data_IF_605334753282
#
_entry.id   IF_605334753282
#
_cell.length_a   1.000
_cell.length_b   1.000
_cell.length_c   1.000
_cell.angle_alpha   90.00
_cell.angle_beta   90.00
_cell.angle_gamma   90.00
#
_symmetry.space_group_name_H-M   'P 1'
#
loop_
_entity.id
_entity.type
_entity.pdbx_description
1 polymer ?
#
# COMPACT_ATOMS: atom_id res chain seq x y z
N UNK A 1 7.60 -57.62 10.34
CA UNK A 1 6.99 -56.84 10.95
C UNK A 1 7.89 -55.29 10.94
N UNK A 2 9.54 -55.60 10.63
CA UNK A 2 9.70 -53.76 10.41
C UNK A 2 9.57 -53.30 9.04
N UNK A 3 9.45 -53.91 7.99
CA UNK A 3 9.58 -53.65 6.36
C UNK A 3 7.77 -52.82 6.51
N UNK A 4 7.03 -53.31 6.96
CA UNK A 4 6.07 -52.41 7.29
C UNK A 4 5.50 -51.51 8.03
N UNK A 5 6.51 -51.09 9.08
CA UNK A 5 6.36 -49.85 9.79
C UNK A 5 7.20 -48.71 9.07
N UNK A 6 8.44 -49.56 7.96
CA UNK A 6 9.24 -48.81 7.27
C UNK A 6 8.16 -48.11 5.93
N UNK A 7 7.49 -48.78 5.20
CA UNK A 7 6.64 -48.85 4.59
C UNK A 7 5.36 -47.58 4.72
N UNK A 8 4.69 -48.05 5.94
CA UNK A 8 3.75 -46.71 6.23
C UNK A 8 4.34 -45.47 6.67
N UNK A 9 6.36 -45.51 7.41
CA UNK A 9 6.79 -44.26 7.49
C UNK A 9 7.16 -43.41 6.02
N UNK A 10 7.37 -44.11 5.07
CA UNK A 10 7.68 -43.59 3.75
C UNK A 10 5.98 -42.88 3.03
N UNK A 11 4.94 -44.17 3.59
CA UNK A 11 4.14 -43.32 2.95
C UNK A 11 3.32 -41.93 3.41
N UNK A 12 3.99 -41.84 4.81
CA UNK A 12 2.92 -40.80 5.41
C UNK A 12 4.15 -39.55 5.38
N UNK A 13 5.24 -39.58 5.24
CA UNK A 13 6.62 -38.44 4.45
C UNK A 13 5.87 -38.11 3.40
N UNK A 14 5.84 -39.05 2.57
CA UNK A 14 5.27 -38.78 0.96
C UNK A 14 4.22 -38.04 0.70
N UNK A 15 3.45 -38.27 1.30
CA UNK A 15 1.73 -38.07 1.80
C UNK A 15 2.25 -36.06 2.43
N UNK A 16 2.77 -35.88 3.52
CA UNK A 16 3.13 -34.97 3.70
C UNK A 16 4.37 -33.61 3.23
N UNK A 17 5.19 -34.52 2.53
CA UNK A 17 5.73 -33.76 1.33
C UNK A 17 4.50 -32.93 0.08
N UNK A 18 3.69 -34.23 -0.52
CA UNK A 18 3.05 -33.99 -1.04
C UNK A 18 2.01 -32.81 -0.83
N UNK A 19 1.21 -32.74 0.31
CA UNK A 19 0.67 -31.79 0.84
C UNK A 19 1.23 -30.52 1.09
N UNK A 20 2.94 -30.39 1.20
CA UNK A 20 3.33 -29.31 0.93
C UNK A 20 3.85 -28.44 0.10
N UNK A 21 3.95 -29.77 -0.92
CA UNK A 21 4.48 -28.90 -1.96
C UNK A 21 3.58 -28.44 -2.96
N UNK A 22 2.52 -29.18 -2.57
CA UNK A 22 0.75 -28.40 -3.62
C UNK A 22 0.18 -27.64 -2.58
N UNK A 23 0.42 -27.22 -1.27
CA UNK A 23 0.07 -25.70 -1.11
C UNK A 23 1.25 -25.51 -1.06
N UNK A 24 2.36 -25.13 -1.28
CA UNK A 24 3.21 -24.16 -1.93
C UNK A 24 3.05 -24.05 -2.98
N UNK A 25 3.38 -24.52 -4.34
CA UNK A 25 2.46 -24.55 -5.04
C UNK A 25 1.28 -23.82 -5.56
N UNK A 26 0.31 -24.49 -4.80
CA UNK A 26 -0.90 -23.55 -4.82
C UNK A 26 -0.87 -21.78 -4.25
N UNK A 27 -0.11 -21.49 -3.23
CA UNK A 27 0.67 -20.29 -3.14
C UNK A 27 1.26 -19.56 -4.14
N UNK A 28 2.55 -20.66 -4.84
CA UNK A 28 2.89 -19.94 -5.66
C UNK A 28 2.17 -19.83 -7.43
N UNK A 29 1.85 -20.57 -7.55
CA UNK A 29 0.39 -20.66 -8.75
C UNK A 29 -0.48 -19.42 -8.44
N UNK A 30 -1.26 -19.30 -7.43
CA UNK A 30 -1.69 -18.23 -6.80
C UNK A 30 -1.53 -17.00 -7.41
N UNK A 31 -0.15 -16.21 -8.28
CA UNK A 31 0.32 -15.51 -8.64
C UNK A 31 0.84 -14.61 -7.49
N UNK A 32 2.34 -14.74 -7.40
CA UNK A 32 2.84 -13.79 -6.76
C UNK A 32 2.55 -13.06 -5.59
N UNK A 33 2.13 -13.52 -4.52
CA UNK A 33 2.44 -12.86 -3.03
C UNK A 33 2.94 -11.64 -3.11
N UNK A 34 3.67 -11.02 -4.00
CA UNK A 34 4.43 -9.53 -4.12
C UNK A 34 4.19 -8.60 -4.71
N UNK A 35 3.50 -8.72 -6.08
CA UNK A 35 3.08 -7.35 -6.66
C UNK A 35 1.94 -6.72 -5.89
N UNK A 36 0.71 -7.16 -5.55
CA UNK A 36 -0.24 -7.12 -5.09
C UNK A 36 -0.60 -6.55 -3.33
N UNK A 37 0.53 -6.99 -2.60
CA UNK A 37 1.07 -6.71 -1.56
C UNK A 37 2.08 -5.62 -1.32
N UNK A 38 2.91 -5.35 -2.28
CA UNK A 38 3.50 -4.20 -2.32
C UNK A 38 2.77 -2.92 -2.35
N UNK A 39 2.61 -2.37 -1.35
CA UNK A 39 2.22 -0.78 -1.25
C UNK A 39 2.39 -0.18 -2.28
N UNK A 40 1.48 0.50 -3.35
CA UNK A 40 1.04 1.03 -4.22
C UNK A 40 1.93 2.47 -3.46
N UNK A 41 3.16 2.86 -4.57
CA UNK A 41 3.71 3.86 -3.76
C UNK A 41 3.89 5.20 -5.11
N UNK A 42 3.98 6.36 -4.49
CA UNK A 42 4.42 7.66 -5.22
C UNK A 42 5.33 8.09 -4.65
N UNK A 43 7.12 8.54 -4.94
CA UNK A 43 7.65 9.60 -4.35
C UNK A 43 8.00 11.01 -4.98
N UNK A 44 7.75 12.16 -4.23
CA UNK A 44 8.10 13.42 -4.65
C UNK A 44 8.88 13.67 -3.60
N UNK A 45 9.76 14.81 -4.69
CA UNK A 45 10.75 15.82 -3.79
C UNK A 45 10.18 16.81 -3.78
N UNK A 46 9.86 17.51 -2.55
CA UNK A 46 9.29 19.07 -2.21
C UNK A 46 10.11 20.32 -1.86
N UNK A 47 10.61 21.48 -2.36
CA UNK A 47 10.94 22.61 -1.86
C UNK A 47 10.80 22.87 -0.60
N UNK A 48 10.02 21.88 0.11
CA UNK A 48 9.75 22.88 1.42
C UNK A 48 10.14 21.73 2.40
N UNK A 49 9.99 22.40 4.13
CA UNK A 49 10.19 21.70 5.14
C UNK A 49 9.39 20.51 5.24
N UNK A 50 9.41 19.45 6.26
CA UNK A 50 8.85 18.77 6.58
C UNK A 50 6.79 19.02 6.98
N UNK A 51 7.09 20.32 7.88
CA UNK A 51 5.86 21.15 8.38
C UNK A 51 5.36 21.31 6.91
N UNK A 52 5.61 22.06 6.15
CA UNK A 52 4.80 22.52 4.69
C UNK A 52 4.17 21.30 3.97
N UNK A 53 5.26 20.59 3.76
CA UNK A 53 4.56 19.11 3.54
C UNK A 53 3.60 18.50 3.59
N UNK A 54 3.68 18.80 5.02
CA UNK A 54 2.33 17.98 5.46
C UNK A 54 1.04 18.97 5.39
N UNK A 55 1.28 20.57 5.56
CA UNK A 55 -0.15 21.42 4.80
C UNK A 55 -0.60 21.06 4.03
N UNK A 56 0.64 21.02 2.83
CA UNK A 56 0.27 20.44 1.01
C UNK A 56 -0.50 18.91 1.74
N UNK A 57 0.05 18.38 2.14
CA UNK A 57 -1.01 16.94 2.07
C UNK A 57 -2.27 16.99 2.96
N UNK A 58 -2.39 17.63 3.82
CA UNK A 58 -4.34 17.97 4.32
C UNK A 58 -4.46 18.82 3.08
N UNK A 59 -4.11 19.67 2.35
CA UNK A 59 -5.08 20.57 1.30
C UNK A 59 -5.18 19.75 0.27
N UNK A 60 -4.35 18.68 -0.43
CA UNK A 60 -4.13 17.63 -1.12
C UNK A 60 -4.99 17.07 -0.89
N UNK A 61 -5.54 16.46 0.28
CA UNK A 61 -6.92 15.91 0.91
C UNK A 61 -7.90 15.81 0.35
N UNK A 62 -7.95 17.22 0.92
CA UNK A 62 -9.26 18.25 1.10
C UNK A 62 -9.35 18.46 -0.50
N UNK A 63 -8.85 19.08 -0.93
CA UNK A 63 -9.36 19.34 -2.74
C UNK A 63 -9.19 18.60 -3.82
N UNK A 64 -8.19 17.39 -3.74
CA UNK A 64 -7.86 16.43 -4.79
C UNK A 64 -9.04 15.09 -4.65
N UNK A 65 -9.11 15.10 -3.05
CA UNK A 65 -10.17 14.02 -2.76
C UNK A 65 -10.90 14.15 -2.24
N UNK A 66 -11.38 15.60 -2.05
CA UNK A 66 -12.85 15.77 -1.26
C UNK A 66 -12.65 15.20 0.22
N UNK A 67 -11.49 14.92 0.59
CA UNK A 67 -11.53 14.36 2.30
C UNK A 67 -11.14 15.10 3.40
N UNK A 68 -12.22 15.28 3.85
CA UNK A 68 -12.13 16.04 5.41
C UNK A 68 -11.25 15.68 6.22
N UNK A 69 -10.16 15.45 6.33
CA UNK A 69 -9.40 15.04 7.69
C UNK A 69 -8.69 16.14 8.70
N UNK A 70 -9.14 16.13 9.57
CA UNK A 70 -8.51 16.50 10.92
C UNK A 70 -7.74 17.22 10.75
N UNK A 71 -6.68 18.07 10.32
CA UNK A 71 -5.55 18.49 10.82
C UNK A 71 -4.90 18.11 12.43
N UNK A 72 -4.61 17.12 12.69
CA UNK A 72 -3.58 17.08 14.05
C UNK A 72 -2.27 17.44 13.44
N UNK A 73 -1.73 18.20 14.90
CA UNK A 73 -0.45 18.17 14.93
C UNK A 73 -0.13 16.36 15.37
N UNK A 74 -0.15 15.79 14.08
CA UNK A 74 1.27 14.22 14.96
C UNK A 74 2.44 14.71 14.55
N UNK A 75 3.49 15.30 15.79
CA UNK A 75 4.67 14.85 15.58
C UNK A 75 5.31 13.51 14.89
N UNK A 76 5.22 12.97 14.35
CA UNK A 76 5.76 11.80 13.73
C UNK A 76 5.50 11.86 11.91
N UNK A 77 6.83 11.65 11.21
CA UNK A 77 7.49 11.90 10.21
C UNK A 77 6.73 10.61 9.70
N UNK A 78 6.14 9.62 10.30
CA UNK A 78 5.11 8.49 9.65
C UNK A 78 3.41 8.99 10.28
N UNK A 79 2.86 8.96 9.19
CA UNK A 79 1.20 9.20 9.29
C UNK A 79 0.06 8.38 8.39
N UNK A 80 -1.14 8.10 9.13
CA UNK A 80 -1.46 7.72 8.12
C UNK A 80 -2.96 8.15 8.23
N UNK A 81 -3.62 8.28 7.26
CA UNK A 81 -5.42 8.91 6.93
C UNK A 81 -6.10 7.76 6.16
N UNK A 82 -7.19 7.98 6.49
CA UNK A 82 -8.04 7.69 5.77
C UNK A 82 -9.45 8.21 4.76
N UNK A 83 -9.29 7.68 3.59
CA UNK A 83 -10.21 8.74 2.41
C UNK A 83 -11.39 7.54 1.99
N UNK A 84 -11.98 7.88 1.77
CA UNK A 84 -13.19 7.27 1.20
C UNK A 84 -12.78 7.03 -0.22
N UNK A 85 -13.28 5.91 -0.78
CA UNK A 85 -12.77 5.80 -2.33
C UNK A 85 -14.02 6.00 -2.98
N UNK A 86 -13.78 6.98 -4.85
CA UNK A 86 -14.53 7.59 -5.62
C UNK A 86 -14.98 6.09 -6.16
N UNK A 87 -16.59 6.80 -6.29
CA UNK A 87 -17.91 5.86 -7.11
C UNK A 87 -18.24 4.61 -6.68
N UNK A 88 -19.05 3.45 -7.10
CA UNK A 88 -19.58 2.43 -6.73
C UNK A 88 -19.07 1.68 -5.70
N UNK A 89 -18.06 1.85 -5.11
CA UNK A 89 -17.56 0.95 -4.70
C UNK A 89 -17.72 1.01 -3.11
N UNK A 90 -19.23 1.13 -2.54
CA UNK A 90 -19.64 0.95 -1.70
C UNK A 90 -19.01 1.86 -0.05
N UNK A 91 -19.07 1.64 0.90
CA UNK A 91 -18.59 2.43 1.79
C UNK A 91 -16.75 2.39 1.51
N UNK A 92 -16.60 1.87 0.74
CA UNK A 92 -14.90 1.48 0.38
C UNK A 92 -14.12 2.90 1.00
N UNK A 93 -12.96 2.18 1.49
CA UNK A 93 -11.76 3.02 2.10
C UNK A 93 -10.62 3.30 1.87
N UNK A 94 -9.80 3.90 1.41
CA UNK A 94 -8.04 4.16 1.24
C UNK A 94 -7.41 4.54 2.65
N UNK A 95 -6.76 3.89 2.81
CA UNK A 95 -5.61 3.97 3.93
C UNK A 95 -4.70 4.48 3.10
N UNK A 96 -4.41 6.10 3.44
CA UNK A 96 -2.75 6.34 2.81
C UNK A 96 -1.77 6.58 4.03
N UNK A 97 -0.67 5.96 3.69
CA UNK A 97 0.32 5.92 4.50
C UNK A 97 1.49 7.20 4.16
N UNK A 98 2.03 8.27 4.78
CA UNK A 98 2.66 9.35 4.32
C UNK A 98 3.96 9.23 5.46
N UNK A 99 5.23 8.76 4.56
CA UNK A 99 6.39 9.69 4.91
C UNK A 99 7.07 10.19 4.40
N UNK A 100 7.82 11.14 5.81
CA UNK A 100 8.15 12.04 5.20
C UNK A 100 9.77 12.55 5.98
N UNK A 101 11.24 12.56 4.56
CA UNK A 101 12.25 12.26 5.06
C UNK A 101 13.27 13.72 4.86
N UNK A 102 13.25 14.59 5.56
CA UNK A 102 14.06 15.59 5.50
C UNK A 102 15.01 15.42 4.68
N UNK A 103 15.47 16.04 3.45
CA UNK A 103 16.53 15.82 2.73
C UNK A 103 17.47 17.52 3.55
N UNK A 104 17.02 18.07 3.33
CA UNK A 104 17.40 19.54 4.21
C UNK A 104 16.20 20.24 5.17
N UNK A 105 16.96 21.28 6.09
CA UNK A 105 16.04 22.10 6.36
C UNK A 105 14.98 22.79 5.56
N UNK A 106 15.36 22.97 4.42
CA UNK A 106 14.59 23.35 3.22
C UNK A 106 13.26 22.35 1.86
N UNK A 107 13.77 21.53 2.49
CA UNK A 107 13.60 19.98 1.39
C UNK A 107 12.79 18.86 1.55
N UNK A 108 12.22 18.27 1.38
CA UNK A 108 11.37 17.10 2.09
C UNK A 108 11.18 15.77 0.90
N UNK A 109 11.61 14.85 1.20
CA UNK A 109 10.81 13.74 0.30
C UNK A 109 10.03 13.00 0.83
N UNK A 110 8.90 13.08 0.26
CA UNK A 110 7.57 12.60 0.57
C UNK A 110 7.10 11.11 -0.05
N UNK A 111 7.26 10.06 0.78
CA UNK A 111 6.27 9.11 0.13
C UNK A 111 5.25 8.90 0.52
N UNK A 112 4.08 8.46 -0.23
CA UNK A 112 2.68 8.14 -0.65
C UNK A 112 2.49 6.61 -0.51
N UNK A 113 2.16 6.00 0.29
CA UNK A 113 1.64 4.49 0.24
C UNK A 113 0.64 4.31 0.47
N UNK A 114 -0.10 3.02 -0.55
CA UNK A 114 -1.65 2.46 0.16
C UNK A 114 -1.21 1.26 1.08
N UNK A 115 -1.72 1.27 2.29
CA UNK A 115 -1.98 0.23 2.90
C UNK A 115 -3.26 -0.58 2.69
N UNK A 116 -3.16 -2.00 2.37
CA UNK A 116 -4.38 -2.76 1.61
C UNK A 116 -5.18 -2.76 3.48
N UNK A 117 -6.68 -2.25 3.22
CA UNK A 117 -7.17 -3.31 4.23
C UNK A 117 -8.77 -3.08 3.76
N UNK A 118 -9.20 -4.22 3.41
CA UNK A 118 -10.32 -4.87 3.34
C UNK A 118 -10.97 -4.99 4.66
N UNK A 119 -11.98 -4.62 5.18
CA UNK A 119 -12.76 -4.90 6.67
C UNK A 119 -12.07 -5.79 7.20
N UNK A 120 -11.08 -5.09 8.42
CA UNK A 120 -11.54 -5.58 9.75
C UNK A 120 -9.45 -6.30 10.28
N UNK A 121 -8.72 -6.29 9.54
CA UNK A 121 -7.15 -6.73 9.18
C UNK A 121 -6.44 -6.17 9.03
N UNK A 122 -5.39 -6.21 9.15
CA UNK A 122 -3.81 -5.80 7.85
C UNK A 122 -3.46 -6.51 7.16
N UNK A 123 -4.23 -7.55 6.98
CA UNK A 123 -3.84 -9.15 5.84
C UNK A 123 -4.36 -9.05 4.98
N UNK A 124 -5.64 -8.19 4.72
CA UNK A 124 -6.20 -8.37 3.45
C UNK A 124 -5.41 -8.10 2.05
N UNK A 125 -5.16 -8.98 1.07
CA UNK A 125 -4.94 -7.90 -0.45
C UNK A 125 -6.33 -6.81 -0.51
N UNK A 126 -6.37 -5.63 -1.06
CA UNK A 126 -7.15 -5.10 -2.03
C UNK A 126 -8.07 -5.92 -2.68
N UNK A 127 -9.34 -5.53 -2.57
CA UNK A 127 -10.30 -6.13 -3.41
C UNK A 127 -9.35 -5.80 -5.22
N UNK A 128 -9.77 -6.74 -5.74
CA UNK A 128 -8.77 -6.40 -7.48
C UNK A 128 -9.79 -5.33 -8.08
N UNK A 129 -10.97 -5.50 -7.77
CA UNK A 129 -11.96 -4.08 -8.39
C UNK A 129 -11.15 -3.07 -7.96
N UNK A 130 -11.63 -2.92 -6.70
CA UNK A 130 -10.89 -1.65 -6.20
C UNK A 130 -9.82 -1.11 -6.62
N UNK A 131 -8.62 -1.58 -6.96
CA UNK A 131 -7.48 -1.58 -7.36
C UNK A 131 -7.25 -0.31 -7.91
N UNK A 132 -7.90 -0.28 -9.04
CA UNK A 132 -8.06 0.85 -10.24
C UNK A 132 -8.72 2.01 -10.12
N UNK A 133 -9.36 2.15 -8.65
CA UNK A 133 -9.86 3.41 -7.90
C UNK A 133 -8.69 3.45 -7.14
N UNK A 134 -8.15 2.86 -6.27
CA UNK A 134 -7.53 3.11 -5.35
C UNK A 134 -5.57 4.35 -5.94
N UNK A 135 -5.57 3.51 -7.06
CA UNK A 135 -4.33 3.96 -8.08
C UNK A 135 -4.80 5.33 -8.49
N UNK A 136 -5.96 5.57 -8.93
CA UNK A 136 -6.45 6.95 -9.21
C UNK A 136 -6.61 7.66 -8.13
N UNK A 137 -6.82 7.31 -7.32
CA UNK A 137 -6.73 8.53 -5.93
C UNK A 137 -4.96 9.07 -5.71
N UNK A 138 -4.36 7.77 -5.84
CA UNK A 138 -2.96 8.01 -5.56
C UNK A 138 -2.32 8.78 -6.57
N UNK A 139 -2.48 8.91 -7.71
CA UNK A 139 -1.59 9.33 -8.85
C UNK A 139 -2.73 11.18 -8.23
N UNK A 140 -3.84 11.11 -8.65
CA UNK A 140 -4.73 12.36 -8.04
C UNK A 140 -4.02 13.39 -7.03
N UNK A 141 -3.74 12.59 -6.08
CA UNK A 141 -2.98 13.04 -4.91
C UNK A 141 -1.35 13.48 -5.17
N UNK A 142 -1.19 12.96 -5.52
CA UNK A 142 0.43 13.12 -6.36
C UNK A 142 1.03 13.84 -7.32
N UNK A 143 -0.10 13.98 -8.26
CA UNK A 143 -0.18 14.92 -9.72
C UNK A 143 -0.51 16.58 -8.47
N UNK A 144 -1.38 16.26 -8.09
CA UNK A 144 -2.01 17.91 -6.99
C UNK A 144 -0.49 18.05 -5.89
N UNK A 145 -0.16 17.44 -5.06
CA UNK A 145 1.00 18.00 -4.55
C UNK A 145 2.59 17.87 -5.41
N UNK A 146 2.64 17.56 -6.32
CA UNK A 146 3.35 17.84 -7.09
C UNK A 146 3.51 19.11 -8.00
N UNK A 147 2.34 19.68 -8.56
CA UNK A 147 1.76 20.67 -8.98
C UNK A 147 1.89 21.96 -8.13
N UNK A 148 1.30 21.78 -6.80
CA UNK A 148 0.75 22.84 -6.12
C UNK A 148 2.58 23.28 -4.99
N UNK A 149 2.93 21.93 -4.48
CA UNK A 149 4.20 21.98 -4.01
C UNK A 149 5.18 22.38 -5.19
N UNK A 150 5.00 22.12 -6.22
CA UNK A 150 6.72 23.24 -7.05
C UNK A 150 7.53 21.64 -6.93
N UNK A 151 7.09 20.10 -6.24
CA UNK A 151 8.01 19.29 -6.67
C UNK A 151 8.09 18.51 -7.68
N UNK A 152 9.39 17.53 -7.53
CA UNK A 152 9.57 16.92 -8.70
C UNK A 152 8.67 15.58 -8.62
N UNK A 153 7.96 14.81 -9.11
CA UNK A 153 7.46 13.28 -8.95
C UNK A 153 8.94 12.15 -9.40
N UNK A 154 9.67 11.65 -8.23
CA UNK A 154 10.56 10.95 -8.48
C UNK A 154 9.91 9.66 -9.45
N UNK A 155 9.13 9.00 -9.04
CA UNK A 155 8.75 7.53 -9.02
C UNK A 155 7.46 7.42 -8.63
N UNK A 156 6.77 6.56 -9.70
CA UNK A 156 5.00 5.82 -9.30
C UNK A 156 5.81 4.04 -9.89
N UNK A 157 5.89 3.40 -8.55
CA UNK A 157 5.49 2.37 -8.68
C UNK A 157 4.02 1.51 -8.56
N UNK A 158 3.32 1.47 -9.52
CA UNK A 158 1.81 1.04 -10.06
C UNK A 158 2.66 -0.93 -10.48
N UNK A 159 2.57 -1.63 -9.24
CA UNK A 159 3.23 -3.26 -9.74
C UNK A 159 2.52 -3.12 -10.91
N UNK A 160 2.79 -3.89 -12.29
CA UNK A 160 2.81 -4.21 -13.14
C UNK A 160 1.48 -5.36 -13.48
N UNK A 161 0.90 -5.41 -14.33
CA UNK A 161 -0.78 -5.77 -14.61
C UNK A 161 -0.21 -7.53 -14.70
#
# INVERSE_FOLDING_TARGET
>A
MQWLGLSLTILLAALFIGTWVWTLRRHAQAGGMFDWARPRVARLELPCSAEGTRELIYDGLLDALGTRTPRRKKHRDDFRIVSHLDGDFGPGSARFRFELEPVSDSRTRLTISLASQSHGGETGAPDPAEAPARVRQVDRLATWIAEHGRGELLETRWGRP
#
